data_IF_681112649820
#
_entry.id   IF_681112649820
#
_cell.length_a   1.000
_cell.length_b   1.000
_cell.length_c   1.000
_cell.angle_alpha   90.00
_cell.angle_beta   90.00
_cell.angle_gamma   90.00
#
_symmetry.space_group_name_H-M   'P 1'
#
loop_
_entity.id
_entity.type
_entity.pdbx_description
1 polymer ?
#
# COMPACT_ATOMS: atom_id res chain seq x y z
N UNK A 1 -6.62 4.40 6.68
CA UNK A 1 -6.47 3.31 7.05
C UNK A 1 -6.93 2.55 8.65
N UNK A 2 -6.18 1.39 9.16
CA UNK A 2 -6.86 0.05 9.78
C UNK A 2 -6.07 0.33 10.95
N UNK A 3 -6.64 1.78 11.96
CA UNK A 3 -6.00 1.48 13.22
C UNK A 3 -6.00 0.27 14.32
N UNK A 4 -6.73 -0.28 13.94
CA UNK A 4 -6.64 -1.42 15.16
C UNK A 4 -5.44 -2.96 14.51
N UNK A 5 -5.03 -2.33 13.79
CA UNK A 5 -3.42 -3.28 13.32
C UNK A 5 -2.14 -2.75 14.35
N UNK A 6 -2.95 -1.66 15.37
CA UNK A 6 -1.64 -1.28 16.11
C UNK A 6 -1.73 -1.48 17.69
N UNK A 7 -2.96 -2.35 17.82
CA UNK A 7 -3.33 -2.45 19.15
C UNK A 7 -2.74 -3.87 19.71
N UNK A 8 -2.45 -4.06 20.90
CA UNK A 8 -1.12 -4.75 21.54
C UNK A 8 -1.95 -6.37 20.72
N UNK A 9 -3.86 -6.75 20.96
CA UNK A 9 -4.27 -7.44 21.04
C UNK A 9 -3.99 -8.02 19.40
N UNK A 10 -3.28 -7.17 18.41
CA UNK A 10 -3.49 -6.95 17.03
C UNK A 10 -2.87 -8.43 16.53
N UNK A 11 -3.91 -9.40 15.58
CA UNK A 11 -3.12 -10.90 14.84
C UNK A 11 -4.43 -11.45 13.85
N UNK A 12 -4.13 -12.56 13.76
CA UNK A 12 -4.97 -13.32 12.98
C UNK A 12 -6.28 -12.79 13.21
N UNK A 13 -6.91 -13.27 14.26
CA UNK A 13 -8.08 -13.27 15.07
C UNK A 13 -8.62 -11.86 14.55
N UNK A 14 -8.24 -10.66 14.86
CA UNK A 14 -8.32 -9.58 14.64
C UNK A 14 -9.11 -9.20 13.19
N UNK A 15 -8.08 -9.48 12.47
CA UNK A 15 -8.09 -9.17 10.97
C UNK A 15 -9.67 -9.97 10.07
N UNK A 16 -9.29 -11.49 10.71
CA UNK A 16 -10.85 -12.15 10.13
C UNK A 16 -11.94 -11.71 10.80
N UNK A 17 -11.98 -10.71 12.11
CA UNK A 17 -13.46 -9.85 12.37
C UNK A 17 -13.55 -8.66 11.86
N UNK A 18 -12.66 -8.15 11.26
CA UNK A 18 -12.20 -7.01 10.44
C UNK A 18 -13.33 -7.47 9.56
N UNK A 19 -12.32 -8.24 8.57
CA UNK A 19 -13.08 -8.74 7.58
C UNK A 19 -14.83 -9.54 7.15
N UNK A 20 -14.61 -9.94 8.58
CA UNK A 20 -16.08 -10.31 8.55
C UNK A 20 -16.89 -9.28 8.64
N UNK A 21 -16.60 -8.49 9.32
CA UNK A 21 -17.63 -7.19 9.44
C UNK A 21 -17.40 -6.03 7.96
N UNK A 22 -16.25 -6.66 6.89
CA UNK A 22 -16.67 -5.73 6.19
C UNK A 22 -17.81 -6.11 5.27
N UNK A 23 -18.54 -5.10 4.50
CA UNK A 23 -20.05 -5.50 3.39
C UNK A 23 -19.39 -6.41 2.06
N UNK A 24 -20.48 -7.46 1.98
CA UNK A 24 -19.49 -8.71 0.62
C UNK A 24 -19.67 -7.29 -0.86
N UNK A 25 -19.32 -8.46 -1.54
CA UNK A 25 -19.80 -7.31 -3.37
C UNK A 25 -20.43 -8.46 -3.93
N UNK A 26 -20.03 -9.42 -3.70
CA UNK A 26 -20.55 -10.94 -4.81
C UNK A 26 -20.54 -12.05 -4.21
N UNK A 27 -21.28 -13.26 -4.65
CA UNK A 27 -20.37 -14.34 -4.38
C UNK A 27 -20.39 -15.22 -6.15
N UNK A 28 -19.44 -15.57 -6.05
CA UNK A 28 -19.27 -16.34 -7.30
C UNK A 28 -20.11 -18.02 -7.47
N UNK A 29 -21.40 -18.18 -8.46
CA UNK A 29 -21.88 -19.40 -8.02
C UNK A 29 -22.20 -19.54 -9.60
N UNK A 30 -21.88 -21.14 -9.96
CA UNK A 30 -22.20 -21.22 -11.47
C UNK A 30 -21.94 -20.12 -12.50
N UNK A 31 -20.83 -20.27 -12.50
CA UNK A 31 -20.11 -19.30 -13.72
C UNK A 31 -20.58 -17.51 -13.53
N UNK A 32 -21.55 -17.12 -12.19
CA UNK A 32 -21.97 -15.80 -13.10
C UNK A 32 -21.59 -15.13 -11.07
N UNK A 33 -21.86 -13.79 -11.30
CA UNK A 33 -21.17 -13.27 -9.99
C UNK A 33 -22.91 -12.75 -9.99
N UNK A 34 -23.31 -13.02 -8.22
CA UNK A 34 -24.60 -12.51 -7.75
C UNK A 34 -24.29 -11.90 -6.74
N UNK A 35 -25.07 -10.90 -6.87
CA UNK A 35 -25.10 -8.92 -6.06
C UNK A 35 -25.41 -9.55 -4.97
N UNK A 36 -24.18 -9.67 -3.72
CA UNK A 36 -24.20 -9.59 -2.48
C UNK A 36 -23.73 -7.91 -1.73
N UNK A 37 -24.25 -6.99 -2.82
CA UNK A 37 -23.66 -5.62 -2.43
C UNK A 37 -24.18 -5.14 -0.69
N UNK A 38 -23.30 -4.92 0.15
CA UNK A 38 -24.00 -4.46 1.25
C UNK A 38 -23.77 -5.53 2.43
N UNK A 39 -24.58 -6.88 1.89
CA UNK A 39 -24.92 -7.97 2.86
C UNK A 39 -23.30 -8.37 3.66
N UNK A 40 -23.60 -9.36 4.66
CA UNK A 40 -22.56 -9.79 5.76
C UNK A 40 -22.18 -11.38 5.27
N UNK A 41 -21.00 -11.42 5.33
CA UNK A 41 -20.06 -12.73 5.77
C UNK A 41 -20.46 -13.62 6.61
N UNK A 42 -20.73 -12.89 7.71
CA UNK A 42 -21.04 -13.26 9.11
C UNK A 42 -22.56 -13.86 9.19
N UNK A 43 -23.81 -13.45 8.03
CA UNK A 43 -25.01 -13.98 7.78
C UNK A 43 -24.46 -15.12 6.57
N UNK A 44 -23.61 -14.70 5.95
CA UNK A 44 -23.37 -15.97 4.50
C UNK A 44 -22.57 -17.40 5.67
N UNK A 45 -21.82 -16.66 6.59
CA UNK A 45 -21.38 -18.42 7.24
C UNK A 45 -23.03 -19.32 7.90
N UNK A 46 -23.77 -18.59 8.24
CA UNK A 46 -24.84 -19.07 8.97
C UNK A 46 -25.87 -19.62 8.36
N UNK A 47 -25.69 -19.56 6.68
CA UNK A 47 -26.57 -20.19 5.54
C UNK A 47 -27.95 -18.43 5.84
N UNK A 48 -27.69 -17.32 6.00
CA UNK A 48 -28.79 -16.54 6.48
C UNK A 48 -28.70 -15.29 4.66
N UNK A 49 -27.62 -15.69 4.06
CA UNK A 49 -27.31 -14.55 2.93
C UNK A 49 -28.71 -14.58 1.66
N UNK A 50 -29.46 -13.76 1.73
CA UNK A 50 -30.42 -13.20 0.88
C UNK A 50 -30.59 -13.69 -0.39
N UNK A 51 -29.17 -13.22 -1.26
CA UNK A 51 -29.02 -14.03 -2.59
C UNK A 51 -29.03 -15.17 -2.96
N UNK A 52 -28.42 -16.06 -1.64
CA UNK A 52 -28.08 -17.48 -1.63
C UNK A 52 -28.91 -17.79 -0.28
N UNK A 53 -30.22 -18.24 -0.42
CA UNK A 53 -30.91 -18.82 0.85
C UNK A 53 -30.69 -20.11 1.29
N UNK A 54 -29.88 -20.34 2.52
CA UNK A 54 -29.50 -21.83 2.68
C UNK A 54 -27.89 -22.17 2.54
N UNK A 55 -27.33 -21.80 1.38
CA UNK A 55 -25.67 -21.69 1.27
C UNK A 55 -25.07 -21.07 2.06
N UNK A 56 -23.98 -21.89 2.69
CA UNK A 56 -22.98 -21.65 3.43
C UNK A 56 -21.36 -21.46 2.46
N UNK A 57 -20.56 -20.68 2.45
CA UNK A 57 -19.32 -20.10 2.28
C UNK A 57 -18.58 -21.29 1.82
N UNK A 58 -17.66 -21.10 0.95
CA UNK A 58 -16.42 -22.13 0.65
C UNK A 58 -15.32 -21.35 1.46
N UNK A 59 -13.48 -21.85 1.22
CA UNK A 59 -12.58 -21.03 1.18
C UNK A 59 -12.66 -20.33 -0.15
N UNK A 60 -13.14 -20.85 -1.43
CA UNK A 60 -13.09 -19.73 -2.38
C UNK A 60 -13.97 -18.25 -2.52
N UNK A 61 -15.18 -18.26 -1.53
CA UNK A 61 -15.82 -17.48 -1.53
C UNK A 61 -14.88 -16.99 0.21
N UNK A 62 -14.66 -17.08 0.66
CA UNK A 62 -13.52 -16.27 1.89
C UNK A 62 -12.53 -15.31 1.29
N UNK A 63 -11.62 -16.11 0.21
CA UNK A 63 -10.83 -15.87 -0.75
C UNK A 63 -11.00 -14.60 -1.43
N UNK A 64 -12.55 -14.66 -2.10
CA UNK A 64 -13.35 -13.52 -2.66
C UNK A 64 -13.17 -12.46 -2.11
N UNK A 65 -13.76 -12.86 -0.63
CA UNK A 65 -14.28 -11.73 -0.56
C UNK A 65 -12.86 -10.64 0.75
N UNK A 66 -11.80 -11.46 0.96
CA UNK A 66 -10.55 -10.93 1.41
C UNK A 66 -9.95 -10.12 0.07
N UNK A 67 -10.51 -9.97 -1.46
CA UNK A 67 -9.94 -9.54 -2.43
C UNK A 67 -10.71 -8.16 -2.57
N UNK A 68 -11.79 -7.95 -2.10
CA UNK A 68 -12.73 -7.01 -2.28
C UNK A 68 -12.62 -6.37 -0.75
N UNK A 69 -11.29 -6.10 -0.03
CA UNK A 69 -10.97 -5.36 0.88
C UNK A 69 -9.94 -4.42 0.67
N UNK A 70 -9.81 -3.23 0.46
CA UNK A 70 -8.71 -2.31 -0.28
C UNK A 70 -8.38 -1.31 1.08
N UNK A 71 -7.36 -1.96 2.09
CA UNK A 71 -6.94 -0.96 2.91
C UNK A 71 -5.52 -0.48 2.25
N UNK A 72 -4.65 0.23 2.68
CA UNK A 72 -3.30 0.59 2.01
C UNK A 72 -2.47 -0.60 2.53
N UNK A 73 -2.72 -1.50 3.18
CA UNK A 73 -1.57 -2.70 3.40
C UNK A 73 -3.03 -3.97 3.67
N UNK A 74 -2.60 -4.88 2.85
CA UNK A 74 -3.80 -5.78 3.02
C UNK A 74 -3.38 -7.53 3.15
N UNK A 75 -3.89 -7.84 4.41
CA UNK A 75 -3.63 -9.37 4.59
C UNK A 75 -4.53 -10.35 3.83
N UNK A 76 -3.73 -11.58 3.11
CA UNK A 76 -4.14 -12.29 2.65
C UNK A 76 -3.43 -14.04 3.36
N UNK A 77 -3.30 -14.95 2.78
CA UNK A 77 -2.26 -15.97 2.74
C UNK A 77 -0.77 -14.46 2.83
N UNK A 78 -0.65 -13.47 2.55
CA UNK A 78 0.59 -13.00 2.02
C UNK A 78 0.46 -11.06 2.25
N UNK A 79 0.95 -10.54 2.89
CA UNK A 79 0.90 -9.45 2.55
C UNK A 79 1.09 -8.31 1.52
N UNK A 80 0.09 -7.54 0.97
CA UNK A 80 0.05 -6.33 -0.32
C UNK A 80 0.05 -5.02 0.05
N UNK A 81 0.94 -4.54 -0.48
CA UNK A 81 1.84 -2.84 -0.24
C UNK A 81 1.13 -2.70 -1.32
N UNK A 82 -0.20 -1.57 -0.93
CA UNK A 82 -0.79 -1.05 -1.98
C UNK A 82 -1.26 0.55 -2.25
N UNK A 83 -0.07 1.17 -1.61
CA UNK A 83 0.11 2.72 -1.65
C UNK A 83 0.84 3.30 -2.40
N UNK A 84 1.18 2.40 -3.62
CA UNK A 84 2.17 3.24 -4.62
C UNK A 84 1.42 3.21 -6.01
N UNK A 85 1.52 4.59 -6.91
CA UNK A 85 0.98 4.23 -8.21
C UNK A 85 1.96 3.76 -9.38
N UNK A 86 1.30 3.77 -10.05
CA UNK A 86 1.96 3.24 -11.48
C UNK A 86 3.01 3.72 -11.80
N UNK A 87 3.83 3.39 -12.73
CA UNK A 87 4.82 3.99 -13.22
C UNK A 87 5.98 3.42 -14.10
N UNK A 88 6.62 4.22 -15.41
CA UNK A 88 7.83 3.74 -15.69
C UNK A 88 8.37 2.28 -15.22
N UNK A 89 8.97 1.73 -16.24
CA UNK A 89 9.31 0.22 -15.76
C UNK A 89 10.65 0.07 -14.63
N UNK A 90 11.91 1.37 -14.52
CA UNK A 90 12.45 1.67 -13.40
C UNK A 90 11.88 1.41 -11.86
N UNK A 91 10.86 2.47 -11.94
CA UNK A 91 9.77 2.36 -10.77
C UNK A 91 9.17 1.47 -10.28
N UNK A 92 8.49 0.53 -11.52
CA UNK A 92 8.34 -0.76 -11.11
C UNK A 92 9.08 -2.49 -10.53
N UNK A 93 10.28 -1.79 -11.13
CA UNK A 93 10.91 -2.84 -10.40
C UNK A 93 11.60 -2.40 -8.70
N UNK A 94 11.35 -0.98 -8.45
CA UNK A 94 11.90 -0.21 -7.48
C UNK A 94 10.78 -0.49 -6.24
N UNK A 95 9.42 -0.40 -6.93
CA UNK A 95 8.43 -0.70 -5.25
C UNK A 95 8.95 -2.14 -4.61
N UNK A 96 8.87 -3.54 -5.86
CA UNK A 96 9.30 -4.44 -4.37
C UNK A 96 10.31 -4.56 -4.24
N UNK A 97 11.74 -3.44 -4.69
CA UNK A 97 13.39 -4.01 -4.29
C UNK A 97 12.62 -2.62 -2.67
N UNK A 98 11.79 -1.68 -2.94
CA UNK A 98 12.08 -0.63 -1.43
C UNK A 98 11.36 -1.66 -0.82
N UNK A 99 9.95 -2.28 -0.53
CA UNK A 99 9.92 -3.30 0.41
C UNK A 99 10.57 -4.66 0.99
N UNK A 100 11.17 -5.41 0.06
CA UNK A 100 11.93 -6.47 0.50
C UNK A 100 13.24 -5.80 1.17
N UNK A 101 13.69 -4.63 0.97
CA UNK A 101 14.64 -4.34 1.63
C UNK A 101 14.60 -4.07 2.86
N UNK A 102 13.34 -3.45 3.62
CA UNK A 102 12.91 -2.86 4.53
C UNK A 102 12.20 -4.15 5.63
N UNK A 103 11.17 -5.18 4.43
CA UNK A 103 11.06 -6.35 5.40
C UNK A 103 11.23 -7.18 5.57
N UNK A 104 12.35 -7.96 5.05
CA UNK A 104 13.18 -9.54 4.41
C UNK A 104 14.37 -9.39 5.26
N UNK A 105 14.91 -8.18 5.96
CA UNK A 105 16.16 -8.17 6.56
C UNK A 105 15.67 -7.95 8.15
N UNK A 106 16.09 -8.74 9.20
CA UNK A 106 15.35 -8.76 10.09
C UNK A 106 16.13 -6.95 11.58
N UNK A 107 17.36 -6.54 10.30
CA UNK A 107 18.00 -5.29 11.01
C UNK A 107 17.02 -4.29 10.56
N UNK A 108 17.06 -4.27 9.32
CA UNK A 108 15.75 -3.56 8.33
C UNK A 108 14.32 -3.00 9.20
N UNK A 109 13.61 -4.89 9.43
CA UNK A 109 12.24 -4.42 10.11
C UNK A 109 12.77 -3.47 11.32
N UNK A 110 13.14 -4.40 12.35
CA UNK A 110 13.44 -3.51 13.95
C UNK A 110 13.76 -2.08 13.75
N UNK A 111 14.39 -1.69 12.63
CA UNK A 111 14.79 -0.83 12.95
C UNK A 111 13.60 0.28 12.46
N UNK A 112 12.90 -0.12 11.48
CA UNK A 112 11.41 0.75 10.87
C UNK A 112 10.79 0.80 12.25
N UNK A 113 10.57 -0.44 12.92
CA UNK A 113 9.96 -0.47 14.08
C UNK A 113 9.90 0.99 14.67
N UNK A 114 11.66 0.74 15.07
CA UNK A 114 12.19 1.84 16.30
C UNK A 114 11.79 3.30 15.72
N UNK A 115 12.28 3.63 14.45
CA UNK A 115 11.81 4.97 14.03
C UNK A 115 10.26 5.15 13.99
N UNK A 116 8.93 4.21 13.88
CA UNK A 116 7.65 4.52 14.02
C UNK A 116 7.05 4.05 14.78
N UNK A 117 7.57 3.69 16.54
CA UNK A 117 7.13 3.01 17.46
C UNK A 117 6.51 4.23 18.29
N UNK A 118 6.94 5.59 18.42
CA UNK A 118 6.25 6.82 19.13
C UNK A 118 5.04 7.76 18.15
N UNK A 119 4.92 7.16 16.45
CA UNK A 119 3.97 7.71 15.96
C UNK A 119 2.25 7.64 16.61
N UNK A 120 1.77 8.77 16.49
CA UNK A 120 0.28 8.28 16.55
C UNK A 120 -0.45 8.27 15.77
N UNK A 121 -1.71 7.26 15.45
CA UNK A 121 -2.22 7.44 15.04
C UNK A 121 -2.96 8.18 14.15
N UNK A 122 -3.09 9.39 15.02
CA UNK A 122 -3.24 10.85 14.22
C UNK A 122 -2.19 11.32 13.34
N UNK A 123 -0.90 11.14 13.76
CA UNK A 123 0.08 11.47 12.86
C UNK A 123 0.32 10.34 11.01
N UNK A 124 -0.23 9.41 12.04
CA UNK A 124 -0.08 8.60 10.35
C UNK A 124 -1.31 8.74 9.86
N UNK A 125 -2.71 8.95 10.16
CA UNK A 125 -3.39 9.69 9.44
C UNK A 125 -3.58 10.72 9.09
N UNK A 126 -2.65 11.78 9.45
CA UNK A 126 -2.49 13.09 8.72
C UNK A 126 -1.65 12.67 7.59
N UNK A 127 -0.24 11.93 7.78
CA UNK A 127 0.43 11.75 6.40
C UNK A 127 -0.22 11.02 5.65
N UNK A 128 -1.36 9.98 5.45
CA UNK A 128 -2.01 9.63 4.99
C UNK A 128 -2.98 10.15 4.01
N UNK A 129 -3.71 11.23 4.36
CA UNK A 129 -4.44 12.42 4.20
C UNK A 129 -3.74 13.17 3.54
N UNK A 130 -2.43 13.98 3.64
CA UNK A 130 -1.60 15.18 3.13
C UNK A 130 -0.57 14.92 1.99
N UNK A 131 0.61 13.66 2.07
CA UNK A 131 1.33 13.06 1.43
C UNK A 131 0.65 13.11 0.13
N UNK A 132 -0.86 12.30 -0.31
CA UNK A 132 -1.19 13.03 -1.89
C UNK A 132 -1.07 14.32 -2.53
N UNK A 133 -1.36 15.19 -1.56
CA UNK A 133 -0.99 16.76 -2.10
C UNK A 133 0.28 17.11 -2.18
N UNK A 134 0.85 16.61 -0.88
CA UNK A 134 2.17 17.61 -0.52
C UNK A 134 3.37 16.34 -0.93
N UNK A 135 3.03 15.30 -0.91
CA UNK A 135 4.28 14.51 -1.12
C UNK A 135 5.67 14.36 -0.38
N UNK A 136 6.71 14.31 -0.58
CA UNK A 136 7.92 14.91 0.90
C UNK A 136 8.00 15.81 1.28
N UNK A 137 7.23 16.74 0.41
CA UNK A 137 7.51 18.53 1.22
C UNK A 137 6.27 18.70 2.43
N UNK A 138 5.29 17.26 2.92
CA UNK A 138 4.50 17.54 3.78
C UNK A 138 5.23 17.44 5.16
N UNK A 139 5.19 18.63 5.77
CA UNK A 139 5.34 18.75 7.26
C UNK A 139 5.56 17.50 8.07
N UNK A 140 6.19 16.79 9.15
CA UNK A 140 6.39 16.05 9.69
C UNK A 140 6.72 16.30 11.25
N UNK A 141 6.27 16.31 12.46
CA UNK A 141 6.85 17.03 13.86
C UNK A 141 7.78 18.22 13.46
N UNK A 142 8.68 18.22 13.75
CA UNK A 142 9.82 19.36 13.19
C UNK A 142 10.81 19.21 11.94
N UNK A 143 9.79 18.52 10.98
CA UNK A 143 10.86 18.41 9.91
C UNK A 143 9.61 18.01 8.84
N UNK A 144 10.37 17.55 7.68
CA UNK A 144 9.41 17.23 6.24
C UNK A 144 9.68 15.67 6.30
N UNK A 145 8.26 15.38 5.79
CA UNK A 145 8.27 13.83 5.31
C UNK A 145 9.85 13.04 4.98
N UNK A 146 10.23 14.16 3.80
CA UNK A 146 12.01 13.70 3.31
C UNK A 146 12.47 13.74 4.14
N UNK A 147 12.75 13.69 5.07
CA UNK A 147 13.90 13.45 6.09
C UNK A 147 13.58 11.90 6.92
N UNK A 148 12.72 11.63 6.68
CA UNK A 148 12.25 10.22 7.09
C UNK A 148 12.63 9.53 6.17
N UNK A 149 11.85 10.04 5.21
CA UNK A 149 12.28 8.90 3.59
C UNK A 149 13.89 9.07 3.14
N UNK A 150 14.61 9.64 3.70
CA UNK A 150 15.98 9.46 3.87
C UNK A 150 16.36 8.31 4.55
N UNK A 151 16.32 8.01 5.95
CA UNK A 151 16.36 7.06 6.04
C UNK A 151 15.56 6.13 6.00
N UNK A 152 14.55 5.90 5.47
CA UNK A 152 13.58 4.63 5.14
C UNK A 152 14.54 4.16 4.10
N UNK A 153 14.65 4.83 3.39
CA UNK A 153 15.64 4.42 1.89
C UNK A 153 16.85 4.05 2.37
N UNK A 154 17.45 4.55 3.00
CA UNK A 154 19.03 3.87 4.08
C UNK A 154 18.75 2.25 3.87
N UNK A 155 17.64 2.33 5.40
CA UNK A 155 17.48 1.13 5.67
C UNK A 155 16.95 0.14 4.88
N UNK A 156 16.42 0.34 3.54
CA UNK A 156 16.23 -0.14 2.58
C UNK A 156 16.70 -0.71 1.60
N UNK A 157 17.88 -0.24 0.65
CA UNK A 157 19.41 -0.32 0.62
C UNK A 157 20.48 -1.05 1.62
N UNK A 158 20.53 -1.24 2.59
CA UNK A 158 20.86 -1.62 3.91
C UNK A 158 20.58 -3.21 3.92
N UNK A 159 19.32 -3.30 4.12
CA UNK A 159 18.64 -4.62 3.65
C UNK A 159 18.73 -5.44 2.35
N UNK A 160 18.95 -4.58 1.27
CA UNK A 160 19.16 -5.42 0.10
C UNK A 160 20.59 -6.01 0.29
N UNK A 161 21.51 -5.14 0.32
CA UNK A 161 23.24 -5.32 0.88
C UNK A 161 23.51 -6.70 1.96
N UNK A 162 22.95 -6.43 2.69
CA UNK A 162 22.55 -7.54 3.31
C UNK A 162 22.57 -9.10 2.57
N UNK A 163 21.50 -9.08 2.45
CA UNK A 163 20.81 -10.14 1.23
C UNK A 163 21.73 -10.82 0.19
N UNK A 164 22.68 -10.00 -0.01
CA UNK A 164 23.88 -10.31 -1.01
C UNK A 164 23.86 -10.21 -2.46
N UNK A 165 22.29 -10.33 -2.95
CA UNK A 165 21.75 -11.36 -4.14
C UNK A 165 22.40 -9.38 -5.53
N UNK A 166 23.06 -8.54 -4.79
CA UNK A 166 23.41 -7.12 -5.38
C UNK A 166 22.13 -6.45 -6.11
N UNK A 167 21.09 -6.50 -5.40
CA UNK A 167 19.63 -5.70 -6.00
C UNK A 167 19.33 -4.46 -5.19
N UNK A 168 20.45 -3.75 -4.79
CA UNK A 168 20.34 -2.40 -4.23
C UNK A 168 20.73 -1.23 -5.27
N UNK A 169 20.84 -1.60 -6.21
CA UNK A 169 20.78 -0.56 -7.84
C UNK A 169 19.14 -0.38 -8.27
N UNK A 170 18.61 -1.61 -7.73
CA UNK A 170 17.05 -0.77 -7.93
C UNK A 170 16.38 0.21 -7.34
N UNK A 171 17.13 0.65 -6.09
CA UNK A 171 16.44 1.73 -5.95
C UNK A 171 17.46 3.22 -6.18
N UNK A 172 17.80 3.14 -7.14
CA UNK A 172 18.66 4.11 -8.00
C UNK A 172 17.55 5.60 -8.10
N UNK A 173 16.36 4.77 -8.67
CA UNK A 173 14.93 5.67 -9.44
C UNK A 173 14.53 6.45 -8.08
N UNK A 174 14.47 5.98 -6.79
CA UNK A 174 14.02 6.86 -5.73
C UNK A 174 14.70 7.47 -4.80
N UNK A 175 16.18 6.91 -5.31
CA UNK A 175 17.15 7.73 -4.24
C UNK A 175 17.75 8.87 -4.71
N UNK A 176 16.76 9.69 -6.61
CA UNK A 176 16.93 11.33 -6.52
C UNK A 176 15.74 11.63 -5.82
N UNK A 177 14.38 10.95 -6.02
CA UNK A 177 13.05 11.79 -5.85
C UNK A 177 13.57 12.23 -3.87
N UNK A 178 13.89 11.00 -3.21
CA UNK A 178 14.34 11.73 -1.58
C UNK A 178 15.26 12.36 -1.40
N UNK A 179 15.94 12.53 -2.41
CA UNK A 179 17.33 13.42 -2.61
C UNK A 179 16.66 14.99 -2.80
N UNK A 180 15.73 15.09 -3.88
CA UNK A 180 15.59 16.17 -4.04
C UNK A 180 14.59 16.57 -3.09
N UNK A 181 13.84 15.87 -3.09
CA UNK A 181 12.42 15.94 -2.40
C UNK A 181 11.40 16.45 -3.51
N UNK A 182 11.74 16.11 -5.03
CA UNK A 182 10.50 16.06 -5.76
C UNK A 182 10.04 14.90 -6.53
N UNK A 183 9.09 14.73 -5.82
CA UNK A 183 7.93 13.36 -6.52
C UNK A 183 7.81 13.75 -8.11
N UNK A 184 7.88 12.19 -8.65
CA UNK A 184 7.58 12.05 -9.98
C UNK A 184 6.30 12.57 -10.47
N UNK A 185 5.30 13.14 -10.19
CA UNK A 185 4.27 13.77 -10.07
C UNK A 185 4.48 15.28 -10.36
N UNK A 186 5.66 15.99 -8.82
CA UNK A 186 6.25 17.26 -9.53
C UNK A 186 6.58 17.83 -10.74
N UNK A 187 7.88 17.06 -11.32
CA UNK A 187 8.38 16.49 -12.20
C UNK A 187 7.63 17.06 -13.90
N UNK A 188 6.47 15.98 -13.54
CA UNK A 188 5.40 16.25 -14.87
C UNK A 188 4.75 17.26 -14.64
N UNK A 189 4.37 18.01 -13.41
CA UNK A 189 3.55 19.69 -13.74
C UNK A 189 4.90 20.68 -13.75
N UNK A 190 6.07 20.27 -13.51
CA UNK A 190 7.07 21.15 -14.46
C UNK A 190 7.20 21.06 -15.78
N UNK A 191 7.19 19.82 -16.58
CA UNK A 191 6.87 19.73 -17.72
C UNK A 191 6.04 20.26 -18.38
N UNK A 192 4.31 20.11 -17.63
CA UNK A 192 3.13 20.52 -18.12
C UNK A 192 3.36 21.79 -18.19
N UNK A 193 3.89 22.91 -17.29
CA UNK A 193 3.43 24.35 -17.26
C UNK A 193 4.58 25.21 -18.28
N UNK A 194 5.78 23.84 -17.78
CA UNK A 194 6.90 24.38 -19.04
C UNK A 194 6.92 23.96 -20.57
N UNK A 195 7.71 23.04 -20.49
CA UNK A 195 8.19 22.47 -22.08
C UNK A 195 6.53 22.33 -23.04
N UNK A 196 5.69 21.66 -22.12
CA UNK A 196 4.72 21.20 -22.99
C UNK A 196 3.38 22.25 -22.88
N UNK A 197 3.51 23.46 -22.71
CA UNK A 197 2.80 24.51 -22.46
C UNK A 197 1.15 24.54 -22.21
N UNK A 198 0.83 23.81 -21.14
CA UNK A 198 0.27 23.34 -19.98
C UNK A 198 -0.78 22.33 -21.21
N UNK A 199 -0.19 21.81 -21.77
CA UNK A 199 -0.69 20.41 -22.68
C UNK A 199 -0.52 19.18 -22.13
N UNK A 200 -1.10 17.93 -21.79
CA UNK A 200 -0.90 16.98 -21.27
C UNK A 200 -0.49 16.10 -22.48
N UNK A 201 -1.09 16.39 -23.78
CA UNK A 201 -0.83 14.86 -24.88
C UNK A 201 0.77 14.25 -24.42
N UNK A 202 2.00 15.50 -24.23
CA UNK A 202 3.02 14.59 -24.66
C UNK A 202 3.31 13.61 -23.28
N UNK A 203 2.97 13.50 -22.29
CA UNK A 203 2.92 12.69 -21.44
C UNK A 203 2.39 11.14 -21.97
N UNK A 204 1.75 11.03 -22.95
CA UNK A 204 1.68 9.30 -23.53
C UNK A 204 2.89 8.89 -24.14
N UNK A 205 3.74 9.96 -24.65
CA UNK A 205 5.25 9.64 -25.55
C UNK A 205 6.63 9.64 -24.08
N UNK A 206 6.17 10.54 -23.17
CA UNK A 206 7.29 10.80 -21.73
C UNK A 206 7.36 9.76 -20.84
N UNK A 207 5.93 8.56 -20.72
CA UNK A 207 5.52 7.54 -19.70
C UNK A 207 5.13 6.27 -20.77
N UNK A 208 5.54 6.42 -22.22
CA UNK A 208 5.27 5.28 -23.05
C UNK A 208 6.59 4.35 -22.60
N UNK A 209 5.33 3.07 -22.54
CA UNK A 209 6.12 1.57 -22.22
C UNK A 209 7.22 1.23 -23.12
#
# INVERSE_FOLDING_TARGET
MLPFVFDDTFGFESYVEYALDVPMYFVYRKKKYVDCSGMSFKDFMKGKLPSLPGELPNLNDWENHLTTIFPEVRLKRYLEMRGADGGPWRRLCALPALWVGLLYDETSLQSVLDITKDWTLEEMQMLRNKVPKMGLKTPFRDSLLRHVAEDILQLAKEGLQRRGCKESGFLNEVAEVVRTGITPAERLLDLYHGKWGNCVDPVFEELLY
#
